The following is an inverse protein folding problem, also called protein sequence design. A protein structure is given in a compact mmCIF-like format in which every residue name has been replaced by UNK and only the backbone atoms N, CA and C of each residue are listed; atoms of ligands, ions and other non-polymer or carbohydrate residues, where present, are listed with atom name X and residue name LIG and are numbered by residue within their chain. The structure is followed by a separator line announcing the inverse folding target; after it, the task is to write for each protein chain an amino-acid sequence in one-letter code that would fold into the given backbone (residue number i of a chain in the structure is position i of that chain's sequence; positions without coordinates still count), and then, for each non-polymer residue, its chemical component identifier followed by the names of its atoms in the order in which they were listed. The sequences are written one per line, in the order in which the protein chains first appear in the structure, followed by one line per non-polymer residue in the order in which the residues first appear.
data_IF_893675804462
#
_entry.id   IF_893675804462
#
_cell.length_a   1.000
_cell.length_b   1.000
_cell.length_c   1.000
_cell.angle_alpha   90.00
_cell.angle_beta   90.00
_cell.angle_gamma   90.00
#
_symmetry.space_group_name_H-M   'P 1'
#
loop_
_entity.id
_entity.type
_entity.pdbx_description
1 polymer ?
#
# COMPACT_ATOMS: atom_id res chain seq x y z
N UNK A 1 78.46 4.53 -24.42
CA UNK A 1 78.58 3.14 -23.24
C UNK A 1 77.77 3.43 -22.08
N UNK A 2 76.44 2.93 -22.48
CA UNK A 2 75.08 2.31 -23.21
C UNK A 2 74.26 2.15 -22.66
N UNK A 3 72.85 2.59 -23.13
CA UNK A 3 72.05 1.60 -23.91
C UNK A 3 71.69 0.21 -23.04
N UNK A 4 70.30 -0.03 -23.01
CA UNK A 4 69.88 -0.89 -22.77
C UNK A 4 69.41 -1.44 -24.12
N UNK A 5 69.31 -2.48 -24.42
CA UNK A 5 67.70 -3.18 -24.37
C UNK A 5 68.16 -4.51 -24.35
N UNK A 6 66.91 -5.31 -23.85
CA UNK A 6 66.88 -6.92 -23.73
C UNK A 6 66.95 -7.78 -25.01
N UNK A 7 66.03 -8.39 -25.61
CA UNK A 7 65.57 -9.73 -24.99
C UNK A 7 65.20 -11.11 -25.10
N UNK A 8 64.15 -12.20 -24.65
CA UNK A 8 63.94 -13.03 -25.51
C UNK A 8 64.63 -14.95 -24.79
N UNK A 9 63.68 -15.31 -24.22
CA UNK A 9 63.00 -16.84 -24.19
C UNK A 9 64.09 -17.69 -24.32
N UNK A 10 64.41 -19.05 -23.83
CA UNK A 10 63.06 -20.06 -23.29
C UNK A 10 64.07 -21.03 -22.84
N UNK A 11 63.81 -21.83 -21.83
CA UNK A 11 62.96 -23.33 -21.80
C UNK A 11 63.40 -24.24 -20.24
N UNK A 12 62.53 -24.57 -19.54
CA UNK A 12 62.46 -25.37 -19.26
C UNK A 12 61.28 -26.20 -18.59
N UNK A 13 60.99 -27.54 -19.55
CA UNK A 13 60.44 -28.31 -19.17
C UNK A 13 59.14 -29.39 -18.84
N UNK A 14 58.05 -29.19 -18.69
CA UNK A 14 56.58 -30.10 -18.25
C UNK A 14 57.21 -31.19 -17.92
N UNK A 15 57.03 -31.95 -17.09
CA UNK A 15 56.48 -32.78 -16.21
C UNK A 15 56.77 -33.85 -15.37
N UNK A 16 55.67 -34.79 -14.50
CA UNK A 16 54.71 -34.59 -14.05
C UNK A 16 54.81 -35.54 -12.59
N UNK A 17 53.73 -35.24 -11.47
CA UNK A 17 53.19 -36.28 -10.73
C UNK A 17 52.91 -35.57 -8.95
N UNK A 18 52.20 -34.80 -8.81
CA UNK A 18 51.00 -35.66 -8.32
C UNK A 18 51.08 -35.21 -6.58
N UNK A 19 50.85 -34.44 -5.75
CA UNK A 19 50.31 -34.58 -4.49
C UNK A 19 48.87 -33.89 -4.61
N UNK A 20 47.83 -33.99 -4.64
CA UNK A 20 46.86 -33.69 -4.45
C UNK A 20 46.27 -33.04 -3.09
N UNK A 21 46.03 -31.95 -2.55
CA UNK A 21 45.66 -31.55 -1.30
C UNK A 21 45.09 -30.24 -2.20
N UNK A 22 43.66 -30.25 -2.37
CA UNK A 22 42.79 -29.38 -2.77
C UNK A 22 42.76 -28.18 -0.97
N UNK A 23 42.64 -26.71 -1.17
CA UNK A 23 42.44 -25.70 -0.42
C UNK A 23 40.47 -26.20 -0.20
N UNK A 24 40.36 -26.91 1.19
CA UNK A 24 38.60 -27.22 1.08
C UNK A 24 38.23 -26.85 2.77
N UNK A 25 39.34 -26.40 3.52
CA UNK A 25 39.05 -26.69 5.11
C UNK A 25 38.97 -24.94 5.95
N UNK A 26 38.51 -23.90 5.21
CA UNK A 26 38.54 -23.04 6.03
C UNK A 26 36.56 -22.52 5.59
N UNK A 27 36.15 -23.18 4.86
CA UNK A 27 34.79 -22.81 4.52
C UNK A 27 33.57 -23.28 5.42
N UNK A 28 34.15 -24.62 6.13
CA UNK A 28 32.98 -25.68 6.92
C UNK A 28 32.78 -25.11 8.03
N UNK A 29 33.58 -24.67 9.13
CA UNK A 29 32.98 -24.04 10.06
C UNK A 29 31.77 -22.78 10.38
N UNK A 30 32.03 -21.70 8.93
CA UNK A 30 31.33 -20.92 8.37
C UNK A 30 29.79 -21.50 8.42
N UNK A 31 29.66 -22.53 7.42
CA UNK A 31 28.70 -22.56 7.09
C UNK A 31 28.27 -23.06 7.59
N UNK A 32 28.38 -24.29 8.76
CA UNK A 32 27.68 -24.40 9.39
C UNK A 32 27.27 -23.95 10.54
N UNK A 33 27.92 -22.89 11.12
CA UNK A 33 27.30 -22.08 11.79
C UNK A 33 26.03 -20.88 11.47
N UNK A 34 26.30 -20.59 9.89
CA UNK A 34 25.13 -19.92 9.52
C UNK A 34 23.95 -20.64 9.35
N UNK A 35 24.15 -22.39 9.13
CA UNK A 35 23.48 -23.16 9.17
C UNK A 35 22.41 -23.21 10.01
N UNK A 36 23.31 -23.15 11.22
CA UNK A 36 22.67 -23.63 12.36
C UNK A 36 22.25 -21.87 12.92
N UNK A 37 22.30 -21.13 12.41
CA UNK A 37 21.37 -19.82 12.30
C UNK A 37 20.56 -20.37 11.70
N UNK A 38 20.07 -19.99 10.15
CA UNK A 38 18.63 -20.31 9.76
C UNK A 38 18.31 -21.27 10.04
N UNK A 39 18.65 -22.67 10.75
CA UNK A 39 17.64 -23.67 10.72
C UNK A 39 17.12 -23.33 12.24
N UNK A 40 18.05 -23.09 13.37
CA UNK A 40 17.64 -22.62 14.37
C UNK A 40 18.07 -23.49 15.60
N UNK A 41 19.54 -24.20 14.76
CA UNK A 41 20.12 -25.36 15.80
C UNK A 41 20.87 -24.71 16.77
N UNK A 42 20.09 -24.68 18.68
CA UNK A 42 20.83 -24.05 19.85
C UNK A 42 21.88 -24.77 19.87
N UNK A 43 21.65 -26.21 19.44
CA UNK A 43 22.65 -27.30 19.93
C UNK A 43 24.62 -27.21 19.40
N UNK A 44 24.36 -26.73 18.26
CA UNK A 44 25.23 -26.71 17.13
C UNK A 44 25.59 -25.74 16.98
N UNK A 45 24.88 -24.41 17.53
CA UNK A 45 25.46 -23.12 17.69
C UNK A 45 26.26 -23.01 18.71
N UNK A 46 25.82 -23.30 19.88
CA UNK A 46 26.36 -23.35 20.99
C UNK A 46 27.78 -23.83 21.10
N UNK A 47 27.85 -24.82 20.45
CA UNK A 47 29.35 -25.69 20.30
C UNK A 47 30.07 -24.69 19.14
N UNK A 48 29.60 -23.90 18.41
CA UNK A 48 30.16 -23.13 17.32
C UNK A 48 30.51 -22.13 18.04
N UNK A 49 30.10 -21.65 18.41
CA UNK A 49 29.91 -19.88 19.55
C UNK A 49 31.20 -20.36 20.26
N UNK A 50 30.98 -21.05 21.10
CA UNK A 50 32.26 -21.69 22.46
C UNK A 50 33.41 -22.12 21.74
N UNK A 51 33.66 -22.41 20.53
CA UNK A 51 34.85 -23.29 20.00
C UNK A 51 35.47 -22.00 18.92
N UNK A 52 34.76 -21.54 17.99
CA UNK A 52 35.20 -20.55 16.80
C UNK A 52 34.43 -18.88 16.88
N UNK A 53 33.56 -18.61 17.54
CA UNK A 53 33.13 -17.58 17.49
C UNK A 53 32.80 -16.71 18.54
N UNK A 54 33.62 -16.76 19.57
CA UNK A 54 33.82 -16.17 21.25
C UNK A 54 32.81 -14.72 20.65
N UNK A 55 33.50 -14.08 19.65
CA UNK A 55 32.83 -12.48 19.32
C UNK A 55 31.40 -12.81 18.67
N UNK A 56 30.12 -12.75 19.25
CA UNK A 56 28.36 -12.40 18.78
C UNK A 56 28.34 -11.68 17.83
N UNK A 57 29.08 -10.35 17.67
CA UNK A 57 28.66 -9.41 17.16
C UNK A 57 29.08 -9.11 15.84
N UNK A 58 28.99 -10.44 15.48
CA UNK A 58 29.79 -10.63 13.94
C UNK A 58 28.88 -10.02 12.27
N UNK A 59 29.79 -9.22 11.63
CA UNK A 59 29.07 -8.98 10.79
C UNK A 59 29.48 -9.52 8.71
N UNK A 60 28.38 -10.60 8.64
CA UNK A 60 28.10 -11.45 7.54
C UNK A 60 27.75 -10.68 6.27
N UNK A 61 28.88 -10.92 5.37
CA UNK A 61 28.17 -10.83 3.90
C UNK A 61 27.57 -11.65 3.24
N UNK A 62 26.08 -11.90 3.02
CA UNK A 62 25.33 -12.56 2.16
C UNK A 62 24.97 -12.65 1.15
N UNK A 63 24.98 -13.45 0.18
CA UNK A 63 25.15 -13.25 -1.42
C UNK A 63 23.97 -14.13 -1.63
N UNK A 64 22.80 -14.24 -2.23
CA UNK A 64 22.07 -15.21 -2.49
C UNK A 64 21.59 -16.22 -1.41
N UNK A 65 21.50 -15.85 -0.70
CA UNK A 65 21.13 -16.49 0.90
C UNK A 65 22.94 -18.04 1.15
N UNK A 66 23.95 -17.42 0.25
CA UNK A 66 24.87 -18.18 1.07
C UNK A 66 25.69 -17.14 1.78
N UNK A 67 26.51 -17.74 2.58
CA UNK A 67 27.67 -16.79 2.80
C UNK A 67 28.88 -16.36 2.54
N UNK A 68 28.94 -15.58 1.81
CA UNK A 68 30.59 -15.44 1.37
C UNK A 68 31.43 -14.56 1.88
N UNK A 69 31.47 -13.99 2.96
CA UNK A 69 32.49 -13.43 4.11
C UNK A 69 32.27 -13.11 5.48
N UNK A 70 33.02 -12.73 6.68
CA UNK A 70 33.17 -12.31 7.73
C UNK A 70 33.60 -11.31 7.89
N UNK A 71 33.24 -9.79 8.08
CA UNK A 71 34.32 -9.10 7.81
C UNK A 71 34.75 -8.67 9.44
N UNK A 72 36.10 -8.63 10.03
CA UNK A 72 36.68 -8.72 10.94
C UNK A 72 36.81 -7.17 11.66
N UNK A 73 36.41 -6.44 10.94
CA UNK A 73 37.04 -4.88 11.33
C UNK A 73 35.82 -3.72 10.77
N UNK A 74 35.32 -3.02 11.64
CA UNK A 74 34.54 -1.81 11.30
C UNK A 74 35.38 -0.74 10.33
N UNK A 75 37.09 -0.98 10.22
CA UNK A 75 37.28 0.34 9.88
C UNK A 75 37.90 0.05 8.69
N UNK A 76 37.73 -0.33 7.45
CA UNK A 76 37.71 -0.30 5.91
C UNK A 76 36.18 0.01 5.13
N UNK A 77 36.12 1.35 5.82
CA UNK A 77 34.88 2.26 4.28
C UNK A 77 35.68 3.76 4.32
N UNK A 78 36.25 3.55 3.41
CA UNK A 78 37.65 4.40 3.00
C UNK A 78 37.76 4.01 1.15
N UNK A 79 37.00 4.76 0.26
CA UNK A 79 37.62 5.35 -1.34
C UNK A 79 37.93 4.28 -1.57
N UNK A 80 37.08 3.17 -2.68
CA UNK A 80 37.76 2.41 -3.81
C UNK A 80 36.34 2.88 -5.02
N UNK A 81 36.11 4.54 -5.49
CA UNK A 81 35.43 4.76 -6.67
C UNK A 81 35.48 3.47 -7.80
N UNK A 82 35.21 2.32 -7.55
CA UNK A 82 35.32 1.12 -8.78
C UNK A 82 34.05 0.48 -8.63
N UNK A 83 33.69 1.18 -9.69
CA UNK A 83 31.50 0.12 -9.76
C UNK A 83 31.50 -0.62 -10.13
N UNK A 84 31.93 -1.65 -9.58
CA UNK A 84 32.08 -2.85 -9.67
C UNK A 84 30.12 -3.23 -9.86
N UNK A 85 30.13 -3.84 -11.08
CA UNK A 85 28.66 -4.09 -11.76
C UNK A 85 28.21 -5.62 -10.79
N UNK A 86 28.80 -5.55 -9.53
CA UNK A 86 28.86 -6.70 -8.43
C UNK A 86 27.35 -6.61 -7.82
N UNK A 87 26.23 -7.45 -7.56
CA UNK A 87 25.16 -7.53 -7.09
C UNK A 87 24.98 -7.01 -5.86
N UNK A 88 24.20 -6.56 -5.15
CA UNK A 88 23.83 -5.91 -3.61
C UNK A 88 24.24 -7.01 -2.91
N UNK A 89 25.26 -6.65 -1.83
CA UNK A 89 25.64 -7.52 -0.95
C UNK A 89 24.92 -7.12 0.39
N UNK A 90 24.43 -7.83 0.82
CA UNK A 90 23.83 -7.94 2.18
C UNK A 90 24.41 -7.84 3.22
N UNK A 91 24.76 -6.95 4.31
CA UNK A 91 25.28 -7.17 5.64
C UNK A 91 24.38 -7.52 6.77
N UNK A 92 24.68 -8.54 7.68
CA UNK A 92 23.97 -9.15 8.70
C UNK A 92 24.71 -9.31 9.68
N UNK A 93 23.76 -9.41 10.88
CA UNK A 93 24.14 -10.04 12.08
C UNK A 93 23.53 -11.63 12.77
N UNK A 94 24.52 -12.28 13.27
CA UNK A 94 23.77 -13.55 14.18
C UNK A 94 22.37 -13.21 14.44
N UNK A 95 22.30 -12.43 15.18
CA UNK A 95 21.57 -11.94 16.01
C UNK A 95 20.09 -11.58 15.09
N UNK A 96 20.71 -11.09 13.80
CA UNK A 96 19.53 -9.93 12.64
C UNK A 96 19.18 -11.58 12.34
N UNK A 97 19.48 -12.27 11.83
CA UNK A 97 19.77 -13.42 11.26
C UNK A 97 18.76 -13.74 12.04
N UNK A 98 18.41 -14.71 13.52
CA UNK A 98 17.70 -15.17 14.40
C UNK A 98 16.44 -14.36 14.55
N UNK A 99 16.53 -13.04 14.69
CA UNK A 99 14.98 -12.28 14.76
C UNK A 99 14.62 -12.31 13.24
N UNK A 100 15.16 -12.59 11.73
CA UNK A 100 14.47 -12.54 10.98
C UNK A 100 13.73 -13.97 11.06
N UNK A 101 14.03 -14.85 11.01
CA UNK A 101 13.53 -16.38 11.22
C UNK A 101 12.59 -16.80 12.31
N UNK A 102 12.60 -15.93 13.18
CA UNK A 102 11.97 -15.95 14.78
C UNK A 102 12.31 -16.84 15.84
N UNK A 103 13.79 -17.33 15.64
CA UNK A 103 14.56 -18.44 16.34
C UNK A 103 14.94 -17.47 17.89
N UNK A 104 14.23 -17.82 18.74
CA UNK A 104 13.82 -16.89 20.09
C UNK A 104 14.97 -17.49 21.16
N UNK A 105 15.22 -19.07 21.33
CA UNK A 105 15.74 -19.55 21.85
C UNK A 105 17.29 -19.07 21.43
N UNK A 106 17.85 -19.35 20.04
CA UNK A 106 18.93 -18.72 19.37
C UNK A 106 19.39 -17.29 19.86
N UNK A 107 18.29 -16.69 19.71
CA UNK A 107 18.63 -14.99 20.34
C UNK A 107 18.58 -15.05 21.55
N UNK A 108 17.97 -15.60 21.96
CA UNK A 108 18.11 -15.47 23.83
C UNK A 108 19.71 -15.98 24.50
N UNK A 109 20.27 -16.82 23.54
CA UNK A 109 21.97 -17.21 23.64
C UNK A 109 22.60 -16.37 23.15
N UNK A 110 22.38 -15.87 21.86
CA UNK A 110 23.42 -14.71 21.51
C UNK A 110 23.55 -13.25 22.45
N UNK A 111 22.38 -12.94 22.93
CA UNK A 111 21.81 -11.81 24.12
C UNK A 111 22.40 -12.21 24.99
N UNK A 112 22.87 -13.37 25.88
CA UNK A 112 23.29 -13.65 27.10
C UNK A 112 25.16 -13.65 26.70
N UNK A 113 25.24 -13.76 25.41
CA UNK A 113 26.59 -13.75 25.10
C UNK A 113 26.92 -12.05 24.90
N UNK A 114 26.39 -11.57 25.56
CA UNK A 114 26.32 -9.38 25.10
C UNK A 114 26.92 -9.63 23.65
N UNK A 115 25.60 -9.98 22.57
CA UNK A 115 25.11 -9.32 21.61
C UNK A 115 25.03 -7.72 21.67
N UNK A 116 25.03 -7.10 20.45
CA UNK A 116 24.55 -5.58 20.49
C UNK A 116 22.94 -6.22 19.84
N UNK A 117 22.13 -5.25 21.16
CA UNK A 117 20.80 -5.61 20.08
C UNK A 117 20.24 -4.41 19.29
N UNK A 118 21.05 -3.13 18.78
CA UNK A 118 21.17 -2.29 17.89
C UNK A 118 21.61 -2.19 16.87
N UNK A 119 23.12 -3.40 16.90
CA UNK A 119 24.22 -3.31 16.18
C UNK A 119 23.24 -3.94 14.41
N UNK A 120 23.29 -2.71 13.82
CA UNK A 120 22.62 -2.70 12.29
C UNK A 120 23.62 -2.57 11.18
N UNK A 121 24.29 -3.48 11.01
CA UNK A 121 25.52 -3.42 9.75
C UNK A 121 24.64 -2.90 8.33
N UNK A 122 23.59 -3.55 7.90
CA UNK A 122 23.42 -3.53 6.57
C UNK A 122 21.77 -2.83 6.88
N UNK A 123 21.30 -2.00 7.81
CA UNK A 123 20.64 -0.72 7.93
C UNK A 123 19.01 -1.24 8.33
N UNK A 124 19.23 -2.49 8.95
CA UNK A 124 18.06 -2.95 9.41
C UNK A 124 18.35 -3.89 10.61
N UNK A 125 18.28 -3.47 12.05
CA UNK A 125 18.72 -3.73 13.01
C UNK A 125 17.58 -5.07 13.70
N UNK A 126 18.17 -5.73 14.53
CA UNK A 126 17.17 -7.52 14.91
C UNK A 126 15.95 -6.72 15.50
N UNK A 127 15.50 -5.68 15.70
CA UNK A 127 14.01 -5.29 16.70
C UNK A 127 13.22 -4.79 14.96
N UNK A 128 13.77 -4.51 13.87
CA UNK A 128 12.99 -4.15 12.94
C UNK A 128 12.76 -5.57 11.86
N UNK A 129 13.85 -6.48 11.66
CA UNK A 129 13.76 -8.03 11.06
C UNK A 129 12.57 -8.44 12.25
N UNK A 130 12.43 -8.55 13.28
CA UNK A 130 11.69 -9.40 14.26
C UNK A 130 10.16 -8.51 13.92
N UNK A 131 9.92 -7.35 14.52
CA UNK A 131 8.62 -6.69 13.87
C UNK A 131 8.17 -7.20 12.12
N UNK A 132 9.08 -7.34 11.42
CA UNK A 132 8.45 -7.46 10.00
C UNK A 132 8.34 -8.74 9.90
N UNK A 133 8.99 -9.66 10.95
CA UNK A 133 8.45 -10.79 10.37
C UNK A 133 7.28 -11.41 11.76
N UNK A 134 6.68 -10.60 12.25
CA UNK A 134 5.85 -10.49 13.17
C UNK A 134 6.34 -11.36 14.28
N UNK A 135 7.41 -11.94 14.80
CA UNK A 135 7.70 -13.08 15.45
C UNK A 135 8.41 -11.96 17.09
N UNK A 136 6.52 -11.88 17.62
CA UNK A 136 6.60 -11.59 18.99
C UNK A 136 7.61 -11.45 20.44
N UNK A 137 8.34 -13.14 20.26
CA UNK A 137 8.75 -13.49 21.15
C UNK A 137 10.69 -13.10 20.83
N UNK A 138 10.92 -13.04 19.43
CA UNK A 138 12.00 -12.08 19.55
C UNK A 138 11.92 -10.88 20.00
N UNK A 139 10.97 -10.34 19.60
CA UNK A 139 10.73 -8.63 19.77
C UNK A 139 11.09 -8.48 21.50
N UNK A 140 9.87 -9.39 22.28
CA UNK A 140 10.28 -9.23 23.46
C UNK A 140 11.42 -9.14 24.14
N UNK A 141 12.56 -10.37 23.61
CA UNK A 141 13.81 -10.70 23.91
C UNK A 141 14.98 -9.79 24.15
N UNK A 142 14.51 -8.99 22.97
CA UNK A 142 15.37 -7.73 22.52
C UNK A 142 14.87 -6.48 23.15
N UNK A 143 13.62 -6.34 23.18
CA UNK A 143 13.69 -5.33 24.44
C UNK A 143 14.03 -5.28 25.54
N UNK A 144 13.92 -6.71 26.11
CA UNK A 144 14.03 -7.01 27.65
C UNK A 144 15.80 -6.31 27.80
N UNK A 145 16.33 -6.92 26.77
CA UNK A 145 17.91 -6.40 26.57
C UNK A 145 18.10 -4.88 26.00
N UNK A 146 17.30 -3.96 26.30
CA UNK A 146 17.15 -2.64 26.17
C UNK A 146 18.05 -2.39 24.58
N UNK A 147 17.11 -3.33 24.10
CA UNK A 147 16.69 -2.56 22.19
C UNK A 147 16.28 -0.81 21.88
N UNK A 148 16.60 -0.34 21.57
CA UNK A 148 15.80 1.33 21.45
C UNK A 148 15.03 1.33 20.58
N UNK A 149 13.83 0.89 20.87
CA UNK A 149 12.48 1.03 20.22
C UNK A 149 12.23 2.13 18.86
N UNK A 150 13.15 2.78 18.90
CA UNK A 150 13.09 4.18 18.54
C UNK A 150 13.73 4.23 16.97
N UNK A 151 15.28 3.33 17.07
CA UNK A 151 15.72 2.85 16.01
C UNK A 151 15.64 3.18 14.98
N UNK A 152 15.69 3.68 14.08
CA UNK A 152 15.69 3.68 12.54
C UNK A 152 16.48 3.17 11.92
N UNK A 153 16.14 2.35 10.89
CA UNK A 153 16.58 1.64 9.61
C UNK A 153 16.97 2.56 8.93
N UNK A 154 18.20 2.27 7.72
CA UNK A 154 18.82 2.81 6.73
C UNK A 154 17.56 3.76 6.13
N UNK A 155 16.50 3.24 5.85
CA UNK A 155 14.85 3.53 5.24
C UNK A 155 14.33 4.87 6.12
N UNK A 156 14.91 5.08 7.11
CA UNK A 156 14.11 5.78 8.33
C UNK A 156 13.42 5.86 8.66
N UNK A 157 13.01 4.34 8.99
CA UNK A 157 11.53 3.35 9.76
C UNK A 157 11.68 2.93 11.03
N UNK A 158 11.24 3.55 11.78
CA UNK A 158 11.34 2.48 12.94
C UNK A 158 10.83 1.52 13.22
N UNK A 159 10.77 0.73 14.04
CA UNK A 159 9.87 -0.58 14.31
C UNK A 159 8.57 -1.01 13.99
N UNK A 160 7.98 0.06 14.89
CA UNK A 160 6.54 0.32 14.98
C UNK A 160 5.76 0.60 13.30
N UNK A 161 6.98 0.94 12.32
CA UNK A 161 6.38 1.01 11.35
C UNK A 161 6.59 0.06 10.34
N UNK A 162 7.42 -1.14 10.31
CA UNK A 162 7.47 -2.20 10.24
C UNK A 162 5.92 -3.50 10.79
N UNK A 163 5.53 -2.89 11.59
CA UNK A 163 4.06 -3.82 12.09
C UNK A 163 2.91 -4.02 10.37
N UNK A 164 3.38 -4.24 9.79
CA UNK A 164 2.53 -4.31 8.94
C UNK A 164 1.64 -5.34 8.62
N UNK A 165 1.40 -6.63 9.29
CA UNK A 165 0.59 -7.79 9.38
C UNK A 165 -0.21 -7.57 10.63
N UNK A 166 -1.14 -8.69 10.63
CA UNK A 166 -2.07 -8.43 12.34
C UNK A 166 -1.61 -8.96 12.76
N UNK A 167 -0.69 -10.24 12.21
CA UNK A 167 0.50 -11.27 13.96
C UNK A 167 0.85 -9.86 14.21
N UNK A 168 1.56 -8.75 13.66
CA UNK A 168 2.32 -8.48 14.11
C UNK A 168 2.10 -7.24 15.14
N UNK A 169 0.79 -7.20 15.57
CA UNK A 169 0.09 -6.42 16.70
C UNK A 169 0.78 -6.97 18.20
N UNK A 170 1.43 -8.36 18.38
CA UNK A 170 2.19 -8.35 19.79
C UNK A 170 3.35 -7.40 19.59
N UNK A 171 3.89 -7.28 18.46
CA UNK A 171 5.07 -6.75 18.62
C UNK A 171 4.81 -5.16 18.72
N UNK A 172 3.73 -4.56 18.01
CA UNK A 172 3.18 -3.54 18.22
C UNK A 172 3.00 -3.30 19.90
N UNK A 173 2.74 -3.78 20.96
CA UNK A 173 1.77 -3.97 22.13
C UNK A 173 3.07 -3.67 22.76
N UNK A 174 4.78 -4.40 22.12
CA UNK A 174 5.56 -4.77 23.12
C UNK A 174 6.61 -3.27 23.01
N UNK A 175 6.36 -2.85 21.87
CA UNK A 175 6.94 -1.48 21.32
C UNK A 175 6.66 -0.59 21.75
N UNK A 176 5.10 -0.46 21.69
CA UNK A 176 4.73 0.85 23.06
C UNK A 176 4.88 0.75 24.45
N UNK A 177 4.95 -0.31 24.72
CA UNK A 177 5.19 -0.76 26.28
C UNK A 177 6.63 -0.50 26.53
N UNK A 178 7.89 -0.38 25.70
CA UNK A 178 8.94 -0.29 26.11
C UNK A 178 9.36 1.03 25.41
N UNK A 179 8.04 1.99 25.03
CA UNK A 179 8.77 3.17 24.91
C UNK A 179 8.76 3.90 23.63
N UNK A 180 8.13 2.92 22.78
CA UNK A 180 7.97 3.80 21.17
C UNK A 180 7.35 4.61 21.08
N UNK A 181 7.95 5.92 20.52
CA UNK A 181 7.50 6.89 19.62
C UNK A 181 6.18 6.70 18.50
N UNK A 182 4.99 6.53 19.28
CA UNK A 182 3.39 6.43 18.25
C UNK A 182 3.59 7.39 16.89
N UNK A 183 3.92 8.76 17.06
CA UNK A 183 3.54 9.78 15.98
C UNK A 183 4.94 9.84 15.74
N UNK A 184 5.77 8.98 15.65
CA UNK A 184 7.58 9.46 15.02
C UNK A 184 7.43 8.83 13.73
N UNK A 185 7.76 10.38 13.02
CA UNK A 185 7.48 10.15 11.34
C UNK A 185 8.58 9.20 10.77
N UNK A 186 8.32 8.90 9.84
CA UNK A 186 9.18 8.14 8.50
C UNK A 186 9.87 9.23 8.33
N UNK A 187 11.70 8.98 7.78
CA UNK A 187 11.80 10.17 7.01
C UNK A 187 11.59 9.85 5.26
N UNK A 188 11.66 9.16 4.82
CA UNK A 188 11.39 9.14 3.43
C UNK A 188 9.70 9.88 3.11
N UNK A 189 8.77 9.05 4.11
CA UNK A 189 7.53 9.64 3.62
C UNK A 189 6.89 10.03 5.08
N UNK A 190 7.42 11.05 6.09
CA UNK A 190 6.56 11.06 6.76
C UNK A 190 5.47 10.62 7.41
N UNK A 191 6.03 9.23 7.16
CA UNK A 191 4.01 8.60 7.54
C UNK A 191 4.66 7.78 9.06
N UNK A 192 3.45 8.07 9.73
CA UNK A 192 3.34 7.76 11.67
C UNK A 192 2.61 6.00 11.10
N UNK A 193 2.83 5.58 12.44
CA UNK A 193 2.71 4.23 12.48
C UNK A 193 0.71 4.21 12.24
N UNK A 194 0.76 5.10 12.40
CA UNK A 194 -1.21 5.31 11.93
C UNK A 194 -1.56 4.79 10.80
N UNK A 195 -0.70 6.27 10.11
CA UNK A 195 -0.88 5.78 7.93
C UNK A 195 -0.39 3.79 7.87
N UNK A 196 1.25 3.80 8.66
CA UNK A 196 0.84 2.12 7.84
C UNK A 196 -0.11 1.36 8.40
N UNK A 197 -0.66 1.80 9.50
CA UNK A 197 -1.80 0.84 9.49
C UNK A 197 -3.24 0.88 8.48
N UNK A 198 -3.07 2.34 7.87
CA UNK A 198 -4.42 2.51 7.21
C UNK A 198 -4.11 1.52 6.37
N UNK A 199 -2.80 1.79 5.64
CA UNK A 199 -2.79 0.98 4.19
C UNK A 199 -2.88 -0.33 4.35
N UNK A 200 -2.49 -0.73 5.23
CA UNK A 200 -2.57 -2.02 5.71
C UNK A 200 -4.01 -2.48 5.83
N UNK A 201 -5.23 -1.79 6.24
CA UNK A 201 -5.98 -1.90 6.77
C UNK A 201 -6.08 -2.47 8.01
N UNK A 202 -5.69 -2.51 9.08
CA UNK A 202 -5.06 -3.05 10.72
C UNK A 202 -5.84 -2.03 11.97
N UNK A 203 -7.08 -2.61 11.47
CA UNK A 203 -8.04 -1.82 12.61
C UNK A 203 -7.61 -2.19 13.86
N UNK A 204 -6.89 -3.31 14.48
CA UNK A 204 -6.61 -3.37 15.56
C UNK A 204 -5.25 -2.86 16.13
N UNK A 205 -4.19 -3.00 15.03
CA UNK A 205 -2.77 -1.88 15.39
C UNK A 205 -3.36 -0.37 15.43
N UNK A 206 -4.57 0.88 14.65
CA UNK A 206 -4.67 1.54 14.29
C UNK A 206 -5.60 1.48 16.06
N UNK A 207 -6.58 0.94 16.64
CA UNK A 207 -6.96 1.32 17.77
C UNK A 207 -5.90 1.24 18.87
N UNK A 208 -5.29 0.70 18.78
CA UNK A 208 -4.01 0.61 20.40
C UNK A 208 -2.79 1.64 19.50
N UNK A 209 -2.75 2.51 18.40
CA UNK A 209 -2.33 3.37 18.21
C UNK A 209 -2.59 5.03 18.51
N UNK A 210 -4.33 4.95 18.10
CA UNK A 210 -5.00 5.63 18.65
C UNK A 210 -5.40 5.82 20.03
N UNK A 211 -5.31 4.98 20.90
CA UNK A 211 -5.31 4.41 22.08
C UNK A 211 -3.74 5.18 23.28
N UNK A 212 -3.03 5.05 22.59
CA UNK A 212 -1.79 5.51 22.91
C UNK A 212 -1.66 6.82 22.59
N UNK A 213 -1.95 7.77 21.74
CA UNK A 213 -2.29 9.10 21.48
C UNK A 213 -1.34 9.19 20.03
N UNK A 214 -2.01 8.55 19.20
CA UNK A 214 -1.80 8.77 17.65
C UNK A 214 -2.45 10.09 17.48
N UNK A 215 -1.99 11.17 16.63
CA UNK A 215 -2.97 12.29 16.03
C UNK A 215 -3.44 11.20 14.84
N UNK A 216 -4.36 11.47 14.96
CA UNK A 216 -6.06 11.05 14.00
C UNK A 216 -5.56 11.58 12.29
N UNK A 217 -5.52 13.23 12.41
CA UNK A 217 -4.87 13.53 11.14
C UNK A 217 -3.35 14.04 11.27
N UNK A 218 -2.99 13.45 11.91
CA UNK A 218 -0.93 13.66 11.17
C UNK A 218 -0.69 13.45 9.68
N UNK A 219 -0.22 14.18 9.37
CA UNK A 219 -0.03 14.52 8.10
C UNK A 219 1.57 14.12 7.45
N UNK A 220 1.48 13.33 6.38
CA UNK A 220 2.60 12.44 5.63
C UNK A 220 3.28 13.80 4.78
N UNK A 221 4.32 13.32 4.48
CA UNK A 221 5.15 14.20 3.52
C UNK A 221 3.90 14.99 2.60
N UNK A 222 3.31 13.89 1.93
CA UNK A 222 2.25 14.77 0.64
C UNK A 222 0.91 15.31 1.17
N UNK A 223 0.99 15.45 2.76
CA UNK A 223 0.03 15.78 2.80
C UNK A 223 -1.00 15.20 3.23
N UNK A 224 -0.85 13.61 3.22
CA UNK A 224 -2.08 12.44 3.08
C UNK A 224 -2.48 12.29 4.66
N UNK A 225 -3.37 12.14 4.99
CA UNK A 225 -4.11 11.60 6.43
C UNK A 225 -4.28 10.47 6.22
N UNK A 226 -3.96 9.69 7.42
CA UNK A 226 -4.67 8.32 7.32
C UNK A 226 -5.75 7.88 7.07
N UNK A 227 -6.81 8.76 6.91
CA UNK A 227 -8.12 8.63 5.82
C UNK A 227 -8.14 8.32 4.92
N UNK A 228 -7.18 9.30 4.55
CA UNK A 228 -6.91 9.92 2.69
C UNK A 228 -6.19 8.38 1.87
N UNK A 229 -5.02 7.61 3.06
CA UNK A 229 -4.40 6.75 2.64
C UNK A 229 -5.44 5.48 2.32
N UNK A 230 -6.29 5.38 3.29
CA UNK A 230 -7.28 4.24 3.25
C UNK A 230 -7.89 4.33 2.56
N UNK A 231 -8.77 5.44 2.24
CA UNK A 231 -9.53 5.60 1.06
C UNK A 231 -8.84 5.63 -0.27
N UNK A 232 -7.58 5.58 -0.17
CA UNK A 232 -7.07 5.39 -1.86
C UNK A 232 -6.49 3.65 -1.85
N UNK A 233 -6.90 3.00 -1.17
CA UNK A 233 -6.67 1.58 -1.56
C UNK A 233 -7.56 0.58 -2.10
N UNK A 234 -7.67 -0.35 -3.07
CA UNK A 234 -7.84 -0.41 -4.05
C UNK A 234 -9.16 -2.11 -3.08
N UNK A 235 -10.13 -2.19 -3.24
CA UNK A 235 -11.26 -2.72 -2.62
C UNK A 235 -10.10 -4.94 -2.49
N UNK A 236 -9.95 -5.18 -1.58
CA UNK A 236 -9.52 -6.44 -0.96
C UNK A 236 -9.36 -6.85 0.38
N UNK A 237 -9.45 -5.94 1.14
CA UNK A 237 -9.09 -6.17 2.65
C UNK A 237 -10.23 -5.99 3.00
N UNK A 238 -10.86 -7.05 3.79
CA UNK A 238 -11.45 -7.23 5.11
C UNK A 238 -11.36 -6.69 6.32
N UNK A 239 -11.50 -5.03 6.19
CA UNK A 239 -11.62 -4.43 7.85
C UNK A 239 -11.11 -2.38 7.16
N UNK A 240 -11.43 -2.78 6.39
CA UNK A 240 -11.19 -1.31 5.54
C UNK A 240 -12.39 -0.37 6.27
N UNK A 241 -13.69 -1.14 6.35
CA UNK A 241 -14.82 -0.16 6.97
C UNK A 241 -14.65 0.23 8.03
N UNK A 242 -14.21 -0.98 9.02
CA UNK A 242 -13.92 -0.72 10.24
C UNK A 242 -13.66 0.30 10.87
N UNK A 243 -12.21 0.56 10.39
CA UNK A 243 -11.00 1.12 10.19
C UNK A 243 -11.50 2.93 10.14
N UNK A 244 -11.79 2.67 8.68
CA UNK A 244 -12.75 4.04 8.48
C UNK A 244 -13.59 4.64 10.08
N UNK A 245 -14.81 3.86 10.17
CA UNK A 245 -15.61 3.96 11.47
C UNK A 245 -14.96 4.01 12.80
N UNK A 246 -13.78 3.86 12.92
CA UNK A 246 -12.65 4.17 14.11
C UNK A 246 -12.44 5.26 13.93
N UNK A 247 -11.64 5.95 12.61
CA UNK A 247 -10.59 7.04 12.53
C UNK A 247 -11.95 8.14 12.99
N UNK A 248 -12.96 8.28 12.11
CA UNK A 248 -14.19 9.27 12.13
C UNK A 248 -14.58 9.05 13.49
N UNK A 249 -15.17 8.10 14.63
CA UNK A 249 -15.28 8.50 15.88
C UNK A 249 -13.69 8.40 16.84
N UNK A 250 -12.74 8.94 15.98
CA UNK A 250 -11.58 9.87 16.66
C UNK A 250 -11.31 11.33 16.41
N UNK A 251 -12.36 11.31 15.38
CA UNK A 251 -12.40 12.74 14.85
C UNK A 251 -11.53 13.09 13.75
N UNK A 252 -11.43 12.44 13.10
CA UNK A 252 -10.81 12.54 11.45
C UNK A 252 -11.67 13.26 10.22
N UNK A 253 -11.07 14.43 10.19
CA UNK A 253 -11.38 15.21 9.13
C UNK A 253 -11.83 14.58 7.94
N UNK A 254 -12.85 14.74 7.69
CA UNK A 254 -13.14 13.65 6.19
C UNK A 254 -13.55 14.66 4.76
N UNK A 255 -12.61 15.35 5.35
CA UNK A 255 -12.37 16.62 3.81
C UNK A 255 -10.81 17.37 4.13
N UNK A 256 -9.93 16.63 4.54
CA UNK A 256 -9.06 16.45 4.58
C UNK A 256 -7.86 16.71 3.33
N UNK A 257 -7.42 17.34 3.07
CA UNK A 257 -6.37 17.67 1.47
C UNK A 257 -5.08 16.83 1.66
N UNK A 258 -4.81 16.22 0.50
CA UNK A 258 -3.45 16.09 0.32
C UNK A 258 -3.16 17.16 -0.59
N UNK A 259 -1.47 17.45 -0.77
CA UNK A 259 -0.76 18.35 -1.22
C UNK A 259 -1.37 18.36 -3.02
N UNK A 260 -2.23 17.27 -3.46
CA UNK A 260 -3.06 17.90 -4.50
C UNK A 260 -4.29 18.48 -4.69
N UNK A 261 -4.80 18.43 -3.36
CA UNK A 261 -6.13 19.15 -3.26
C UNK A 261 -7.23 17.70 -2.99
N UNK A 262 -6.67 16.79 -2.54
CA UNK A 262 -7.37 15.80 -3.35
C UNK A 262 -8.38 15.36 -1.32
N UNK A 263 -9.51 15.40 -1.19
CA UNK A 263 -10.10 14.86 -0.31
C UNK A 263 -9.96 13.18 -0.43
N UNK A 264 -10.48 12.73 0.99
CA UNK A 264 -10.75 11.23 1.19
C UNK A 264 -11.93 10.41 0.10
N UNK A 265 -12.75 11.63 0.01
CA UNK A 265 -13.86 11.09 -1.24
C UNK A 265 -13.40 11.10 -2.70
N UNK A 266 -12.48 11.87 -3.14
CA UNK A 266 -11.79 11.97 -4.27
C UNK A 266 -10.92 10.37 -4.61
N UNK A 267 -10.37 10.32 -3.38
CA UNK A 267 -9.56 8.49 -3.05
C UNK A 267 -10.33 7.89 -3.17
N UNK A 268 -11.33 7.35 -2.66
CA UNK A 268 -12.88 6.67 -2.33
C UNK A 268 -13.45 6.48 -4.33
N UNK A 269 -13.75 7.15 -4.44
CA UNK A 269 -14.55 7.59 -5.64
C UNK A 269 -13.41 7.34 -7.13
N UNK A 270 -11.95 7.34 -6.91
CA UNK A 270 -10.82 7.08 -7.83
C UNK A 270 -10.50 5.47 -7.83
N UNK A 271 -10.65 5.07 -6.75
CA UNK A 271 -10.60 3.68 -5.87
C UNK A 271 -12.13 2.75 -6.47
N UNK A 272 -13.10 3.45 -6.98
CA UNK A 272 -14.49 2.85 -7.06
C UNK A 272 -15.26 1.68 -5.60
N UNK A 273 -14.74 2.55 -4.81
CA UNK A 273 -15.01 2.07 -3.44
C UNK A 273 -15.95 2.66 -3.01
N UNK A 274 -17.38 2.18 -3.57
CA UNK A 274 -19.21 3.03 -3.45
C UNK A 274 -19.39 3.08 -1.40
N UNK A 275 -18.52 1.77 -0.52
CA UNK A 275 -18.29 1.53 0.59
C UNK A 275 -18.06 2.62 1.63
N UNK A 276 -16.59 3.02 1.05
CA UNK A 276 -16.18 4.34 1.37
C UNK A 276 -16.62 5.48 1.38
N UNK A 277 -17.13 5.69 0.24
CA UNK A 277 -17.48 7.24 -0.13
C UNK A 277 -18.60 7.28 0.56
N UNK A 278 -19.91 6.38 0.31
CA UNK A 278 -20.86 6.20 1.29
C UNK A 278 -20.70 6.92 2.54
N UNK A 279 -19.75 5.80 3.31
CA UNK A 279 -19.70 6.60 4.71
C UNK A 279 -19.01 8.22 4.52
N UNK A 280 -17.81 8.57 3.75
CA UNK A 280 -17.64 10.01 3.96
C UNK A 280 -18.68 10.92 3.63
N UNK A 281 -19.47 10.35 3.03
CA UNK A 281 -21.03 11.34 2.13
C UNK A 281 -21.96 11.12 3.36
N UNK A 282 -21.62 10.22 4.49
CA UNK A 282 -22.57 10.14 5.31
C UNK A 282 -22.26 10.97 6.16
N UNK A 283 -20.93 11.22 6.71
CA UNK A 283 -20.33 11.89 7.65
C UNK A 283 -20.13 13.58 7.55
N UNK A 284 -20.72 13.89 6.34
CA UNK A 284 -21.14 15.54 5.72
C UNK A 284 -19.65 15.46 4.63
N UNK A 285 -18.82 14.66 4.19
CA UNK A 285 -17.87 14.82 2.64
C UNK A 285 -18.77 15.74 1.89
N UNK A 286 -17.69 16.70 1.45
CA UNK A 286 -18.15 17.47 0.44
C UNK A 286 -18.17 16.97 -0.97
N UNK A 287 -18.98 16.64 -1.47
CA UNK A 287 -19.79 16.12 -2.59
C UNK A 287 -19.03 16.53 -3.79
N UNK A 288 -18.81 17.56 -3.96
CA UNK A 288 -18.60 19.07 -5.19
C UNK A 288 -17.25 19.74 -5.00
N UNK A 289 -16.33 19.05 -4.31
CA UNK A 289 -14.59 19.36 -3.58
C UNK A 289 -13.72 19.61 -4.92
N UNK A 290 -13.08 20.52 -5.19
CA UNK A 290 -12.36 20.23 -6.28
C UNK A 290 -10.61 20.03 -6.34
N UNK A 291 -10.55 19.33 -6.85
CA UNK A 291 -8.71 19.12 -6.64
C UNK A 291 -8.24 20.22 -7.40
N UNK A 292 -6.55 19.94 -7.17
CA UNK A 292 -6.06 20.66 -8.18
C UNK A 292 -6.32 20.99 -9.47
N UNK A 293 -6.10 19.95 -10.05
CA UNK A 293 -6.78 19.75 -11.80
C UNK A 293 -8.15 20.16 -12.14
N UNK A 294 -8.86 20.64 -10.95
CA UNK A 294 -9.98 20.98 -10.79
C UNK A 294 -11.21 19.90 -11.60
N UNK A 295 -11.12 18.36 -10.98
CA UNK A 295 -11.70 17.28 -11.23
C UNK A 295 -12.27 16.98 -9.64
N UNK A 296 -13.68 16.74 -10.03
CA UNK A 296 -14.34 16.70 -9.02
C UNK A 296 -14.41 15.44 -8.23
N UNK A 297 -15.62 14.66 -6.85
CA UNK A 297 -14.93 13.28 -6.50
C UNK A 297 -15.74 12.41 -8.28
N UNK A 298 -17.10 13.43 -8.61
CA UNK A 298 -17.04 12.20 -9.47
C UNK A 298 -16.65 12.39 -10.86
N UNK A 299 -15.56 13.32 -10.67
CA UNK A 299 -14.57 13.22 -12.20
C UNK A 299 -14.06 12.11 -11.82
N UNK A 300 -12.92 12.07 -10.61
CA UNK A 300 -12.16 10.59 -10.65
C UNK A 300 -13.05 9.25 -10.38
N UNK A 301 -14.10 9.29 -9.91
CA UNK A 301 -14.94 8.23 -9.95
C UNK A 301 -15.15 7.39 -11.93
N UNK A 302 -15.43 8.60 -12.74
CA UNK A 302 -15.53 8.58 -14.27
C UNK A 302 -13.76 7.90 -15.07
N UNK A 303 -12.85 8.80 -14.64
CA UNK A 303 -11.92 8.99 -14.98
C UNK A 303 -10.86 6.86 -14.99
N UNK A 304 -11.35 6.50 -13.43
CA UNK A 304 -11.32 5.02 -12.94
C UNK A 304 -12.33 3.96 -14.05
N UNK A 305 -13.91 4.23 -14.05
CA UNK A 305 -14.95 3.59 -14.56
C UNK A 305 -14.47 2.36 -15.80
N UNK A 306 -14.00 2.67 -16.66
CA UNK A 306 -13.34 1.73 -17.78
C UNK A 306 -12.43 0.54 -17.53
N UNK A 307 -11.66 0.72 -16.30
CA UNK A 307 -10.33 -0.31 -16.23
C UNK A 307 -10.64 -0.78 -14.97
N UNK A 308 -11.93 -0.23 -13.92
CA UNK A 308 -12.86 -0.73 -12.77
C UNK A 308 -13.93 -1.40 -13.16
N UNK A 309 -14.01 -2.05 -13.90
CA UNK A 309 -15.85 -3.06 -14.17
C UNK A 309 -16.27 -3.39 -13.37
N UNK A 310 -15.47 -4.12 -12.64
CA UNK A 310 -15.18 -5.77 -11.54
C UNK A 310 -16.10 -5.08 -10.46
N UNK A 311 -15.34 -3.43 -10.28
CA UNK A 311 -15.61 -3.15 -9.04
C UNK A 311 -17.25 -2.39 -8.83
N UNK A 312 -17.87 -2.07 -9.90
CA UNK A 312 -19.12 -1.28 -10.27
C UNK A 312 -19.42 -0.37 -9.89
N UNK A 313 -18.23 0.69 -10.84
CA UNK A 313 -18.01 2.24 -10.42
C UNK A 313 -19.64 2.54 -11.16
N UNK A 314 -21.05 1.97 -11.25
CA UNK A 314 -21.75 2.51 -11.47
C UNK A 314 -22.45 3.07 -10.17
N UNK A 315 -22.20 2.38 -9.39
CA UNK A 315 -22.87 2.48 -7.69
C UNK A 315 -22.04 3.62 -7.04
N UNK A 316 -20.78 3.74 -7.68
CA UNK A 316 -20.17 5.35 -6.61
C UNK A 316 -20.84 6.20 -7.46
N UNK A 317 -21.22 6.49 -9.06
CA UNK A 317 -21.41 7.58 -9.62
C UNK A 317 -23.00 7.87 -8.99
N UNK A 318 -23.75 7.07 -9.35
CA UNK A 318 -25.19 6.83 -8.60
C UNK A 318 -25.29 7.16 -7.44
N UNK A 319 -24.60 7.20 -6.25
CA UNK A 319 -24.08 7.60 -5.13
C UNK A 319 -24.43 8.86 -5.11
N UNK A 320 -23.07 9.78 -5.51
CA UNK A 320 -22.32 10.90 -5.83
C UNK A 320 -23.80 11.87 -5.92
N UNK A 321 -24.08 11.26 -7.55
CA UNK A 321 -25.54 11.89 -7.94
C UNK A 321 -26.60 11.98 -7.10
N UNK A 322 -26.98 11.33 -6.25
CA UNK A 322 -28.12 10.69 -4.73
C UNK A 322 -27.66 12.26 -4.42
N UNK A 323 -26.27 12.50 -4.09
CA UNK A 323 -25.53 13.25 -2.96
C UNK A 323 -26.13 14.59 -3.60
N UNK A 324 -26.27 14.85 -4.55
CA UNK A 324 -26.07 16.23 -5.43
C UNK A 324 -24.28 16.78 -5.85
N UNK A 325 -24.10 15.36 -6.54
CA UNK A 325 -23.01 16.35 -7.20
C UNK A 325 -23.35 16.99 -8.44
N UNK A 326 -22.28 18.00 -8.99
CA UNK A 326 -22.73 18.82 -9.60
C UNK A 326 -22.51 17.66 -11.17
N UNK A 327 -23.73 18.03 -12.21
CA UNK A 327 -23.91 17.01 -13.68
C UNK A 327 -22.80 17.42 -14.02
N UNK A 328 -21.95 16.82 -15.04
CA UNK A 328 -21.19 16.78 -16.06
C UNK A 328 -21.67 17.83 -17.00
N UNK A 329 -21.02 18.54 -17.75
CA UNK A 329 -21.82 20.04 -18.80
C UNK A 329 -22.08 19.26 -20.24
N UNK A 330 -23.55 19.21 -20.49
CA UNK A 330 -23.70 18.04 -21.72
C UNK A 330 -23.12 18.24 -22.56
N UNK A 331 -22.65 19.42 -23.51
CA UNK A 331 -21.43 19.00 -24.35
C UNK A 331 -20.05 17.94 -23.92
N UNK A 332 -19.46 18.07 -22.67
CA UNK A 332 -18.58 16.99 -22.74
C UNK A 332 -18.80 15.56 -22.47
N UNK A 333 -20.34 15.38 -22.56
CA UNK A 333 -20.99 14.21 -22.12
C UNK A 333 -19.89 13.01 -23.89
N UNK A 334 -19.89 13.69 -24.68
CA UNK A 334 -19.16 13.04 -25.86
C UNK A 334 -17.99 12.18 -25.02
N UNK A 335 -16.87 13.19 -24.58
CA UNK A 335 -16.08 12.60 -23.67
C UNK A 335 -15.98 11.25 -22.91
N UNK A 336 -17.32 11.96 -21.79
CA UNK A 336 -17.75 9.85 -21.12
C UNK A 336 -17.66 9.25 -21.83
N UNK A 337 -18.79 9.61 -22.85
CA UNK A 337 -19.30 8.23 -24.32
C UNK A 337 -17.94 7.39 -24.24
N UNK A 338 -16.41 8.29 -24.83
CA UNK A 338 -15.89 7.78 -25.23
C UNK A 338 -14.57 6.92 -24.12
N UNK A 339 -14.59 7.55 -22.92
CA UNK A 339 -13.80 7.01 -21.19
C UNK A 339 -14.53 6.15 -20.90
N UNK A 340 -16.06 6.07 -20.76
CA UNK A 340 -17.11 5.07 -20.21
C UNK A 340 -17.51 3.63 -21.12
N UNK A 341 -17.26 3.99 -22.31
CA UNK A 341 -18.04 3.19 -23.22
C UNK A 341 -18.06 1.86 -22.97
N UNK A 342 -17.09 1.13 -22.22
CA UNK A 342 -17.40 0.29 -21.36
C UNK A 342 -17.88 -0.36 -20.52
N UNK A 343 -18.62 1.09 -19.55
CA UNK A 343 -19.33 0.59 -18.36
C UNK A 343 -20.97 1.28 -18.68
N UNK A 344 -21.75 0.96 -19.35
CA UNK A 344 -22.61 1.03 -20.03
C UNK A 344 -23.78 1.80 -19.01
N UNK A 345 -24.00 0.75 -17.60
CA UNK A 345 -24.36 1.56 -16.45
C UNK A 345 -23.57 2.70 -15.93
N UNK A 346 -22.92 3.02 -16.30
CA UNK A 346 -22.15 4.49 -16.13
C UNK A 346 -23.14 5.63 -16.22
N UNK A 347 -22.95 5.33 -17.62
CA UNK A 347 -23.30 6.27 -18.72
C UNK A 347 -24.91 6.28 -18.50
N UNK A 348 -25.55 5.28 -18.28
CA UNK A 348 -27.13 5.48 -18.23
C UNK A 348 -27.48 6.24 -16.52
N UNK A 349 -26.63 5.64 -15.65
CA UNK A 349 -26.99 6.80 -14.09
C UNK A 349 -26.55 8.05 -14.43
N UNK A 350 -25.74 8.40 -15.43
CA UNK A 350 -25.29 9.66 -15.57
C UNK A 350 -26.04 10.17 -16.74
N UNK A 351 -26.65 10.05 -17.83
CA UNK A 351 -27.47 10.41 -18.83
C UNK A 351 -28.82 10.55 -18.23
N UNK A 352 -29.27 9.65 -17.03
CA UNK A 352 -31.04 9.83 -16.52
C UNK A 352 -30.93 10.68 -15.14
N UNK A 353 -29.83 11.31 -14.98
CA UNK A 353 -29.62 12.49 -14.34
C UNK A 353 -30.15 14.23 -14.73
N UNK A 354 -30.29 14.15 -16.14
CA UNK A 354 -30.64 14.56 -16.75
C UNK A 354 -32.14 15.23 -17.41
N UNK A 355 -32.59 16.07 -17.65
CA UNK A 355 -33.77 16.68 -17.62
C UNK A 355 -34.11 15.89 -19.60
N UNK A 356 -33.25 16.63 -20.04
CA UNK A 356 -32.92 16.24 -21.47
C UNK A 356 -31.35 16.62 -22.07
N UNK A 357 -30.50 15.83 -22.78
CA UNK A 357 -29.18 15.96 -23.58
C UNK A 357 -29.84 15.74 -25.34
N UNK A 358 -29.74 16.70 -25.73
CA UNK A 358 -29.42 16.51 -26.86
C UNK A 358 -28.76 15.49 -27.70
N UNK A 359 -29.15 14.75 -28.22
CA UNK A 359 -28.07 12.95 -28.90
C UNK A 359 -27.60 13.61 -29.81
N UNK A 360 -25.92 13.71 -30.16
CA UNK A 360 -25.40 14.33 -31.55
C UNK A 360 -25.28 12.95 -32.30
N UNK A 361 -25.06 12.99 -33.48
CA UNK A 361 -24.71 11.94 -34.85
C UNK A 361 -23.34 11.52 -34.21
N UNK A 362 -22.40 12.25 -33.54
CA UNK A 362 -21.15 12.18 -33.62
C UNK A 362 -20.97 11.34 -32.12
N UNK A 363 -22.37 10.93 -31.40
CA UNK A 363 -21.89 10.11 -30.32
C UNK A 363 -21.79 9.04 -30.24
N UNK A 364 -22.27 8.55 -31.88
CA UNK A 364 -22.02 7.04 -32.53
C UNK A 364 -20.73 6.32 -32.80
N UNK A 365 -20.15 7.15 -33.38
CA UNK A 365 -18.72 7.65 -33.82
C UNK A 365 -18.14 7.27 -32.49
N UNK A 366 -18.11 8.03 -31.35
CA UNK A 366 -17.29 8.02 -30.23
C UNK A 366 -17.12 6.68 -29.34
N UNK A 367 -17.97 5.81 -29.81
CA UNK A 367 -18.44 4.19 -28.78
C UNK A 367 -17.39 3.33 -29.88
N UNK A 368 -16.65 2.54 -29.29
CA UNK A 368 -16.13 1.66 -30.12
C UNK A 368 -16.73 0.31 -30.78
N UNK A 369 -16.65 0.03 -32.06
CA UNK A 369 -18.04 -1.09 -32.28
C UNK A 369 -17.87 -2.40 -32.12
N UNK A 370 -16.81 -2.69 -31.24
CA UNK A 370 -16.56 -3.60 -30.43
C UNK A 370 -17.75 -3.86 -29.32
N UNK A 371 -17.75 -2.41 -28.60
CA UNK A 371 -18.54 -2.05 -27.43
C UNK A 371 -19.52 -2.08 -27.84
N UNK A 372 -20.41 -1.50 -28.92
CA UNK A 372 -21.37 -1.29 -29.48
C UNK A 372 -22.13 -2.72 -29.36
N UNK A 373 -21.41 -3.61 -30.08
CA UNK A 373 -21.88 -5.01 -30.35
C UNK A 373 -21.80 -5.89 -29.20
N UNK A 374 -21.35 -5.50 -28.22
CA UNK A 374 -20.81 -6.23 -26.54
C UNK A 374 -22.67 -5.87 -26.01
N UNK A 375 -22.60 -4.65 -25.65
CA UNK A 375 -24.04 -3.86 -25.37
C UNK A 375 -25.01 -3.02 -26.24
N UNK A 376 -25.15 -4.08 -27.21
CA UNK A 376 -26.11 -3.69 -28.26
C UNK A 376 -27.89 -3.05 -27.73
N UNK A 377 -27.85 -3.79 -27.27
CA UNK A 377 -29.95 -3.11 -26.25
C UNK A 377 -29.77 -2.08 -25.60
N UNK A 378 -28.36 -1.70 -25.11
CA UNK A 378 -28.02 -0.49 -24.40
C UNK A 378 -28.34 0.90 -25.09
N UNK A 379 -27.05 0.60 -25.89
CA UNK A 379 -26.61 1.86 -27.10
C UNK A 379 -28.08 1.76 -28.15
N UNK A 380 -28.65 0.90 -28.74
CA UNK A 380 -30.17 1.34 -29.14
C UNK A 380 -30.72 1.77 -28.75
N UNK A 381 -31.30 1.43 -28.05
CA UNK A 381 -32.08 2.14 -26.50
C UNK A 381 -31.68 3.79 -26.43
N UNK A 382 -30.15 4.05 -26.14
CA UNK A 382 -29.91 5.58 -25.98
C UNK A 382 -29.93 6.00 -27.24
N UNK A 383 -29.57 5.66 -28.77
CA UNK A 383 -29.30 6.32 -29.81
C UNK A 383 -31.03 6.50 -30.39
N UNK A 384 -31.92 5.42 -30.14
CA UNK A 384 -33.36 5.61 -30.62
C UNK A 384 -33.68 7.06 -29.63
N UNK A 385 -32.73 7.39 -28.94
CA UNK A 385 -33.69 8.81 -28.28
C UNK A 385 -33.28 10.25 -29.02
N UNK A 386 -32.19 9.60 -30.02
CA UNK A 386 -31.88 10.97 -31.07
C UNK A 386 -33.38 11.81 -31.68
N UNK A 387 -33.74 13.20 -31.56
CA UNK A 387 -34.69 14.09 -32.12
C UNK A 387 -36.06 13.39 -31.47
N UNK A 388 -36.09 12.64 -30.36
CA UNK A 388 -37.25 12.85 -29.50
C UNK A 388 -37.20 13.62 -27.87
N UNK A 389 -38.18 13.04 -27.25
CA UNK A 389 -38.80 13.84 -26.33
C UNK A 389 -38.35 12.55 -25.21
N UNK A 390 -38.32 12.90 -23.87
CA UNK A 390 -37.92 11.84 -23.33
C UNK A 390 -39.81 11.66 -22.54
N UNK A 391 -39.85 10.26 -21.99
CA UNK A 391 -41.16 9.89 -21.77
C UNK A 391 -41.44 10.48 -20.56
N UNK A 392 -42.56 10.96 -19.99
CA UNK A 392 -43.06 11.34 -18.95
C UNK A 392 -43.18 10.94 -17.52
N UNK A 393 -42.69 9.58 -17.54
CA UNK A 393 -42.11 9.14 -16.30
C UNK A 393 -40.79 9.48 -15.91
N UNK A 394 -39.81 9.82 -16.91
CA UNK A 394 -38.60 10.38 -17.14
C UNK A 394 -38.51 11.83 -16.62
N UNK A 395 -39.73 12.54 -17.05
CA UNK A 395 -39.25 13.73 -16.90
C UNK A 395 -40.02 14.00 -15.09
N UNK A 396 -41.24 13.06 -14.43
CA UNK A 396 -41.22 13.20 -13.96
C UNK A 396 -40.06 12.79 -12.70
N UNK A 397 -39.34 11.95 -13.12
CA UNK A 397 -38.12 11.42 -12.26
C UNK A 397 -37.82 12.99 -12.40
N UNK A 398 -36.85 13.34 -13.17
CA UNK A 398 -36.58 14.92 -13.28
C UNK A 398 -36.67 15.89 -12.33
N UNK A 399 -38.41 15.95 -12.13
CA UNK A 399 -38.63 16.87 -11.60
C UNK A 399 -38.74 16.86 -9.98
N UNK A 400 -38.88 15.34 -9.45
CA UNK A 400 -38.78 14.98 -8.45
C UNK A 400 -37.03 14.89 -7.64
N UNK A 401 -36.39 14.04 -8.04
CA UNK A 401 -34.94 14.68 -8.31
C UNK A 401 -34.58 16.11 -8.34
N UNK A 402 -35.11 17.28 -9.06
CA UNK A 402 -34.71 18.46 -8.84
C UNK A 402 -35.44 19.09 -7.42
N UNK A 403 -36.39 18.71 -7.03
CA UNK A 403 -36.98 19.32 -5.86
C UNK A 403 -36.66 18.57 -4.79
N UNK A 404 -35.93 17.53 -4.44
CA UNK A 404 -35.09 16.72 -3.59
C UNK A 404 -33.39 17.34 -3.42
N UNK A 405 -33.12 17.84 -4.55
CA UNK A 405 -31.53 18.19 -4.55
C UNK A 405 -30.79 16.93 -4.40
N UNK A 406 -29.86 17.92 -3.29
CA UNK A 406 -28.63 16.60 -2.46
C UNK A 406 -29.30 15.50 -1.64
N UNK A 407 -30.63 16.04 -0.92
CA UNK A 407 -31.06 14.94 -0.06
C UNK A 407 -31.94 13.54 -1.04
N UNK A 408 -32.03 13.45 -2.30
CA UNK A 408 -32.48 12.51 -2.99
C UNK A 408 -31.98 11.18 -1.74
N UNK A 409 -30.91 10.65 -1.85
CA UNK A 409 -31.14 9.50 -1.21
C UNK A 409 -31.16 9.07 -0.03
N UNK A 410 -32.02 10.22 0.82
CA UNK A 410 -32.78 10.47 2.11
C UNK A 410 -34.31 10.52 1.82
N UNK A 411 -34.41 11.23 1.17
CA UNK A 411 -35.83 11.31 0.83
C UNK A 411 -36.78 10.92 -0.42
N UNK A 412 -36.04 10.40 -0.79
CA UNK A 412 -36.51 9.12 -1.73
C UNK A 412 -37.05 8.00 -1.21
N UNK A 413 -36.42 7.09 -0.22
CA UNK A 413 -36.53 6.20 -0.04
C UNK A 413 -37.80 6.27 1.11
N UNK A 414 -38.58 7.43 1.51
CA UNK A 414 -39.52 7.64 2.43
C UNK A 414 -40.91 7.58 1.88
N UNK A 415 -40.77 7.79 0.25
CA UNK A 415 -41.93 8.06 -0.53
C UNK A 415 -42.72 6.71 -0.18
N UNK A 416 -44.20 7.21 -0.10
CA UNK A 416 -44.37 5.77 -0.72
C UNK A 416 -45.20 5.24 -1.30
N UNK A 417 -44.23 5.07 -2.45
CA UNK A 417 -44.16 4.48 -3.28
C UNK A 417 -43.58 3.02 -3.76
N UNK A 418 -43.82 1.96 -4.90
CA UNK A 418 -43.24 0.48 -4.49
C UNK A 418 -41.59 0.33 -4.71
N UNK A 419 -41.05 -0.24 -4.10
CA UNK A 419 -39.87 -0.20 -4.00
C UNK A 419 -38.73 -0.02 -5.79
N UNK A 420 -39.54 -0.47 -6.42
CA UNK A 420 -38.77 -0.47 -8.31
C UNK A 420 -39.25 1.09 -8.57
N UNK A 421 -40.19 1.85 -8.47
CA UNK A 421 -39.98 3.29 -8.52
C UNK A 421 -39.30 4.24 -7.48
N UNK A 422 -38.64 3.89 -6.73
CA UNK A 422 -37.65 4.36 -5.24
C UNK A 422 -36.54 3.89 -6.30
N UNK A 423 -35.96 2.88 -7.04
CA UNK A 423 -34.82 2.59 -7.80
C UNK A 423 -34.50 2.98 -8.58
N UNK A 424 -35.87 3.20 -9.18
CA UNK A 424 -35.45 4.37 -10.93
C UNK A 424 -35.68 5.62 -10.62
N UNK A 425 -36.08 6.17 -9.21
CA UNK A 425 -35.48 7.62 -9.05
C UNK A 425 -34.40 7.53 -7.90
N UNK A 426 -33.93 6.27 -7.82
CA UNK A 426 -32.37 6.89 -7.07
C UNK A 426 -31.57 6.53 -8.28
N UNK A 427 -32.16 6.68 -9.92
CA UNK A 427 -30.98 6.15 -10.53
C UNK A 427 -30.52 4.98 -10.44
N UNK A 428 -31.13 4.02 -10.27
CA UNK A 428 -31.01 2.41 -10.59
C UNK A 428 -30.72 1.99 -11.83
N UNK A 429 -29.50 1.71 -12.79
CA UNK A 429 -29.52 1.21 -14.10
C UNK A 429 -30.33 -0.20 -14.55
N UNK A 430 -31.59 0.34 -15.21
CA UNK A 430 -32.16 -1.19 -15.97
C UNK A 430 -31.47 -1.74 -17.24
N UNK A 431 -30.97 -1.54 -17.58
CA UNK A 431 -29.73 -1.65 -18.81
C UNK A 431 -30.75 -0.96 -20.10
N UNK A 432 -31.05 -0.43 -20.28
CA UNK A 432 -32.18 0.40 -21.21
C UNK A 432 -32.42 1.36 -20.52
N UNK A 433 -32.61 3.01 -22.08
CA UNK A 433 -32.85 4.45 -21.37
C UNK A 433 -34.53 4.21 -21.78
N UNK A 434 -35.10 4.76 -21.38
CA UNK A 434 -36.85 5.15 -21.60
C UNK A 434 -37.07 6.82 -21.58
#
# INVERSE_FOLDING_TARGET
MDELPGPVTEKLQISPKLDLEHPLTAQAPATKYYTALVTGDLQSLEVLTDRYYQDVNLVFEISKDELEWQVKSQASYGLSGLWSLEYKRELSTPLCLAARRGHAAVLRHLLRRRADPDLAPGGCGPLHEACLGAHTDCAALLLQHRADPNLRSDQGLAPLHLCTTRDSLGCAKLLLRHGATVNLPSEDRGETALHVAARHCLCDHAWLYLRHGAHVDALSTQEETALNILCGQVLGTEGCPQLCRLLAAHGADVDARDEARRTPLHKACGAANAGLARFLLQHGADVNAIDYNGMSPLGCALQGAAFKRDLRPHVTVQLLLNHGSQKIWPSAFTKVLKSCAAAPEVIEVLFNSYSQIPISKKWAEAVPEEVLQQHQLFYESLFRLAGTVRCLQHLCRSTIRDKFGSKCHCLIPLLPVPKRLRDYLLLEPEGVVL
#
